data_IF_202781835103
#
_entry.id   IF_202781835103
#
_cell.length_a   1.000
_cell.length_b   1.000
_cell.length_c   1.000
_cell.angle_alpha   90.00
_cell.angle_beta   90.00
_cell.angle_gamma   90.00
#
_symmetry.space_group_name_H-M   'P 1'
#
loop_
_entity.id
_entity.type
_entity.pdbx_description
1 polymer ?
#
# COMPACT_ATOMS: atom_id res chain seq x y z
N UNK A 1 -4.36 -15.33 -22.11
CA UNK A 1 -4.43 -14.11 -20.41
C UNK A 1 -2.82 -14.18 -20.17
N UNK A 2 -2.44 -13.26 -19.65
CA UNK A 2 -1.27 -12.75 -18.94
C UNK A 2 -0.19 -13.40 -18.69
N UNK A 3 0.59 -14.94 -19.01
CA UNK A 3 1.50 -15.77 -18.17
C UNK A 3 2.44 -15.16 -17.39
N UNK A 4 2.50 -13.57 -17.49
CA UNK A 4 3.35 -12.83 -16.64
C UNK A 4 3.77 -13.22 -15.19
N UNK A 5 2.71 -13.49 -14.60
CA UNK A 5 2.98 -14.38 -13.03
C UNK A 5 2.74 -15.76 -12.72
N UNK A 6 2.94 -16.31 -13.74
CA UNK A 6 3.05 -17.92 -13.81
C UNK A 6 4.36 -18.66 -12.67
N UNK A 7 5.02 -17.96 -12.28
CA UNK A 7 6.40 -18.03 -12.05
C UNK A 7 6.36 -17.73 -10.24
N UNK A 8 5.88 -17.34 -9.45
CA UNK A 8 5.13 -16.90 -8.19
C UNK A 8 5.68 -18.12 -7.40
N UNK A 9 5.27 -19.69 -8.02
CA UNK A 9 5.67 -20.67 -7.07
C UNK A 9 4.35 -20.78 -6.02
N UNK A 10 4.62 -21.45 -5.00
CA UNK A 10 3.20 -22.05 -4.04
C UNK A 10 3.43 -20.99 -3.10
N UNK A 11 2.29 -20.41 -2.82
CA UNK A 11 2.45 -19.48 -1.99
C UNK A 11 0.96 -19.87 -0.29
N UNK A 12 1.57 -19.15 0.58
CA UNK A 12 1.17 -19.48 1.79
C UNK A 12 -0.33 -19.65 1.79
N UNK A 13 -1.04 -20.30 2.65
CA UNK A 13 -2.81 -20.92 2.48
C UNK A 13 -3.04 -19.54 2.44
N UNK A 14 -3.00 -17.89 3.08
CA UNK A 14 -3.94 -17.08 2.83
C UNK A 14 -3.64 -15.90 2.16
N UNK A 15 -2.69 -16.74 1.07
CA UNK A 15 -2.18 -15.99 -0.40
C UNK A 15 -2.37 -16.33 -1.56
N UNK A 16 -3.22 -15.99 -2.75
CA UNK A 16 -3.16 -16.20 -3.66
C UNK A 16 -2.91 -15.53 -4.80
N UNK A 17 -2.74 -16.48 -6.07
CA UNK A 17 -2.77 -15.44 -7.55
C UNK A 17 -4.31 -15.36 -7.43
N UNK A 18 -4.53 -13.88 -7.45
CA UNK A 18 -6.09 -13.16 -7.39
C UNK A 18 -6.15 -13.36 -8.87
N UNK A 19 -7.40 -14.28 -9.70
CA UNK A 19 -7.48 -13.79 -11.10
C UNK A 19 -9.27 -12.85 -10.80
N UNK A 20 -9.05 -11.94 -11.13
CA UNK A 20 -10.25 -10.73 -10.60
C UNK A 20 -11.08 -11.62 -12.12
N UNK A 21 -12.67 -10.93 -11.95
CA UNK A 21 -13.75 -11.07 -13.54
C UNK A 21 -12.91 -9.75 -13.57
N UNK A 22 -12.71 -10.09 -15.15
CA UNK A 22 -12.22 -8.80 -16.25
C UNK A 22 -13.36 -8.71 -16.95
N UNK A 23 -13.74 -7.61 -17.16
CA UNK A 23 -15.21 -7.63 -18.11
C UNK A 23 -15.24 -5.41 -18.33
N UNK A 24 -15.18 -5.69 -19.85
CA UNK A 24 -15.51 -3.95 -19.75
C UNK A 24 -16.82 -3.34 -19.37
N UNK A 25 -16.80 -2.41 -19.53
CA UNK A 25 -18.41 -1.44 -19.56
C UNK A 25 -19.35 -1.46 -20.63
N UNK A 26 -20.61 -1.64 -21.01
CA UNK A 26 -21.15 -1.47 -22.49
C UNK A 26 -20.93 -0.29 -23.18
N UNK A 27 -21.02 0.99 -22.16
CA UNK A 27 -20.83 2.78 -22.32
C UNK A 27 -18.81 2.90 -22.28
N UNK A 28 -17.97 2.58 -23.22
CA UNK A 28 -16.71 3.03 -23.16
C UNK A 28 -16.34 4.24 -22.92
N UNK A 29 -15.67 4.82 -22.55
CA UNK A 29 -15.46 6.08 -22.33
C UNK A 29 -14.20 6.21 -24.05
N UNK A 30 -14.55 7.22 -24.59
CA UNK A 30 -12.91 7.95 -25.31
C UNK A 30 -12.41 8.70 -24.81
N UNK A 31 -11.13 8.29 -25.89
CA UNK A 31 -9.95 8.72 -25.40
C UNK A 31 -9.88 10.13 -25.40
N UNK A 32 -9.63 11.36 -23.95
CA UNK A 32 -9.60 12.70 -24.14
C UNK A 32 -8.42 12.81 -24.80
N UNK A 33 -7.89 13.66 -25.65
CA UNK A 33 -6.60 14.13 -25.19
C UNK A 33 -6.36 15.46 -24.83
N UNK A 34 -5.28 15.74 -23.78
CA UNK A 34 -5.05 16.70 -23.60
C UNK A 34 -3.87 16.54 -22.05
N UNK A 35 -3.80 17.41 -21.29
CA UNK A 35 -2.85 17.45 -20.19
C UNK A 35 -3.82 16.93 -18.85
N UNK A 36 -3.24 16.12 -18.26
CA UNK A 36 -4.03 15.31 -17.03
C UNK A 36 -4.25 16.50 -15.39
N UNK A 37 -5.00 16.85 -15.31
CA UNK A 37 -5.03 17.99 -14.05
C UNK A 37 -3.63 17.52 -12.54
N UNK A 38 -3.71 18.77 -12.41
CA UNK A 38 -2.42 18.24 -11.30
C UNK A 38 -2.76 17.91 -9.94
N UNK A 39 -4.39 17.47 -9.91
CA UNK A 39 -4.79 16.72 -8.78
C UNK A 39 -5.17 15.47 -9.07
N UNK A 40 -5.10 14.58 -7.48
CA UNK A 40 -6.05 13.85 -7.34
C UNK A 40 -6.93 14.22 -6.00
N UNK A 41 -8.12 12.97 -6.21
CA UNK A 41 -9.70 13.40 -6.05
C UNK A 41 -9.80 11.87 -5.01
N UNK A 42 -10.24 11.88 -3.55
CA UNK A 42 -10.26 10.74 -2.63
C UNK A 42 -11.41 10.97 -2.05
N UNK A 43 -11.99 9.95 -1.79
CA UNK A 43 -13.30 9.36 -0.93
C UNK A 43 -12.95 8.34 -0.28
N UNK A 44 -13.25 7.78 0.69
CA UNK A 44 -13.98 6.61 1.69
C UNK A 44 -15.15 6.85 2.36
N UNK A 45 -16.30 5.52 2.20
CA UNK A 45 -17.47 5.38 2.68
C UNK A 45 -17.51 6.08 4.16
N UNK A 46 -18.63 7.11 4.76
CA UNK A 46 -18.35 7.62 5.99
C UNK A 46 -17.29 8.93 5.59
N UNK A 47 -16.82 9.21 5.35
CA UNK A 47 -16.41 10.47 5.05
C UNK A 47 -16.97 11.77 4.36
N UNK A 48 -16.97 12.53 5.15
CA UNK A 48 -18.19 13.91 5.22
C UNK A 48 -17.56 14.46 3.76
N UNK A 49 -16.85 14.82 3.62
CA UNK A 49 -15.87 15.43 2.31
C UNK A 49 -15.19 14.46 1.45
N UNK A 50 -15.13 15.34 0.06
CA UNK A 50 -13.78 14.58 -0.73
C UNK A 50 -12.66 15.43 -0.36
N UNK A 51 -11.65 14.53 -0.51
CA UNK A 51 -10.13 15.34 -0.11
C UNK A 51 -9.26 15.40 -1.61
N UNK A 52 -8.69 16.69 -1.81
CA UNK A 52 -8.12 17.09 -3.12
C UNK A 52 -6.88 17.26 -2.84
N UNK A 53 -6.05 16.72 -3.84
CA UNK A 53 -4.39 16.39 -3.55
C UNK A 53 -3.97 17.39 -4.55
N UNK A 54 -2.84 17.82 -4.19
CA UNK A 54 -1.93 18.01 -5.50
C UNK A 54 -0.98 16.92 -5.61
N UNK A 55 -0.75 16.40 -7.19
CA UNK A 55 -0.11 15.51 -7.26
C UNK A 55 1.34 15.26 -7.55
N UNK A 56 1.87 16.59 -7.51
CA UNK A 56 3.09 17.26 -7.36
C UNK A 56 3.73 17.16 -5.82
N UNK A 57 3.21 17.53 -5.11
CA UNK A 57 3.02 17.53 -3.73
C UNK A 57 3.27 16.79 -2.72
N UNK A 58 1.96 15.51 -2.95
CA UNK A 58 0.98 14.51 -2.27
C UNK A 58 0.47 15.40 -1.08
N UNK A 59 0.33 16.56 -1.42
CA UNK A 59 -0.74 17.38 0.15
C UNK A 59 -1.78 17.86 -0.31
N UNK A 60 -2.62 17.92 0.78
CA UNK A 60 -3.87 19.35 0.90
C UNK A 60 -3.48 20.77 0.16
N UNK A 61 -4.14 21.35 -0.46
CA UNK A 61 -4.31 22.68 -1.01
C UNK A 61 -4.13 23.50 -0.12
N UNK A 62 -4.50 22.99 1.46
CA UNK A 62 -3.86 23.65 2.31
C UNK A 62 -2.84 23.49 2.77
N UNK A 63 -1.73 22.52 2.38
CA UNK A 63 -0.39 22.03 2.72
C UNK A 63 -0.58 20.84 4.08
N UNK A 64 -1.36 20.43 4.06
CA UNK A 64 -1.99 19.16 5.36
C UNK A 64 -1.46 18.26 4.58
N UNK A 65 -1.33 16.83 5.60
CA UNK A 65 -0.92 15.62 5.02
C UNK A 65 -2.55 15.03 4.57
N UNK A 66 -2.64 14.22 3.19
CA UNK A 66 -3.66 13.33 3.24
C UNK A 66 -3.67 13.14 4.18
N UNK A 67 -5.18 12.20 4.02
CA UNK A 67 -6.07 11.09 5.28
C UNK A 67 -5.02 9.94 4.57
N UNK A 68 -4.99 9.66 3.38
CA UNK A 68 -4.29 8.43 3.28
C UNK A 68 -2.73 8.30 2.88
N UNK A 69 -2.20 9.55 3.13
CA UNK A 69 -0.49 9.29 3.38
C UNK A 69 0.03 8.52 4.54
N UNK A 70 1.53 7.63 4.29
CA UNK A 70 1.66 6.73 5.53
C UNK A 70 1.46 6.97 7.23
N UNK A 71 1.87 8.38 7.61
CA UNK A 71 1.67 8.60 8.65
C UNK A 71 0.39 8.67 9.18
N UNK A 72 -0.60 9.25 8.41
CA UNK A 72 -2.08 8.84 8.85
C UNK A 72 -2.67 7.54 9.09
N UNK A 73 -2.29 6.57 7.84
CA UNK A 73 -3.10 5.38 7.98
C UNK A 73 -1.78 4.42 9.19
N UNK A 74 -0.49 4.55 9.52
CA UNK A 74 -0.14 4.25 10.36
C UNK A 74 -0.19 4.29 11.70
N UNK A 75 -0.73 5.56 11.74
CA UNK A 75 -1.71 6.53 13.47
C UNK A 75 -2.65 5.34 13.47
N UNK A 76 -4.04 5.16 12.50
CA UNK A 76 -4.82 4.54 12.53
C UNK A 76 -4.52 2.91 12.93
N UNK A 77 -3.37 2.61 12.77
CA UNK A 77 -3.35 1.34 12.47
C UNK A 77 -2.35 0.95 13.93
N UNK A 78 -1.76 1.85 14.43
CA UNK A 78 -1.01 1.67 15.82
C UNK A 78 -2.40 1.86 16.84
N UNK A 79 -3.61 2.80 16.56
CA UNK A 79 -4.33 2.81 17.59
C UNK A 79 -5.42 1.22 17.83
N UNK A 80 -5.38 0.70 16.49
CA UNK A 80 -6.18 -0.18 16.54
C UNK A 80 -5.27 -1.48 17.16
N UNK A 81 -3.75 -1.49 17.02
CA UNK A 81 -2.79 -2.73 17.37
C UNK A 81 -3.23 -2.42 19.01
N UNK A 82 -2.93 -0.84 19.48
CA UNK A 82 -3.07 -0.62 21.31
C UNK A 82 -4.22 -1.46 21.86
N UNK A 83 -5.39 -1.42 21.08
CA UNK A 83 -6.62 -2.18 21.12
C UNK A 83 -6.86 -3.65 21.49
N UNK A 84 -5.88 -3.91 20.31
CA UNK A 84 -6.45 -5.40 20.09
C UNK A 84 -5.14 -6.15 21.24
N UNK A 85 -4.05 -5.48 21.25
CA UNK A 85 -2.74 -6.08 21.89
C UNK A 85 -3.77 -6.35 24.16
N UNK A 86 -3.91 -7.64 23.97
CA UNK A 86 -4.82 -8.30 24.54
C UNK A 86 -3.34 -8.36 26.13
N UNK A 87 -2.46 -8.60 25.72
CA UNK A 87 -1.38 -8.92 27.25
C UNK A 87 -0.34 -7.55 27.51
N UNK A 88 0.06 -8.19 28.30
CA UNK A 88 1.26 -6.83 29.14
C UNK A 88 2.27 -7.14 27.96
N UNK A 89 2.50 -5.88 27.14
CA UNK A 89 3.22 -5.63 25.90
C UNK A 89 4.74 -6.16 26.87
N UNK A 90 5.45 -7.35 26.64
CA UNK A 90 6.98 -7.06 26.77
C UNK A 90 7.65 -6.15 26.16
N UNK A 91 8.90 -5.31 26.75
CA UNK A 91 9.20 -4.57 25.91
C UNK A 91 10.24 -4.93 25.13
N UNK A 92 9.95 -4.46 24.29
CA UNK A 92 10.32 -5.31 22.09
C UNK A 92 9.03 -5.82 21.50
N UNK A 93 7.95 -6.44 21.79
CA UNK A 93 6.86 -6.30 20.86
C UNK A 93 6.09 -5.33 20.61
N UNK A 94 6.12 -3.93 20.54
CA UNK A 94 5.69 -2.80 20.08
C UNK A 94 6.68 -2.53 19.29
N UNK A 95 6.02 -2.20 18.34
CA UNK A 95 7.26 -1.32 16.77
C UNK A 95 6.87 0.15 17.41
N UNK A 96 8.21 0.42 17.38
CA UNK A 96 8.16 2.04 17.48
C UNK A 96 8.27 2.78 16.10
N UNK A 97 8.76 2.03 15.15
CA UNK A 97 9.17 2.62 14.14
C UNK A 97 7.78 2.13 12.80
N UNK A 98 7.20 2.83 11.90
CA UNK A 98 6.42 2.09 10.85
C UNK A 98 7.49 1.36 9.95
N UNK A 99 8.61 1.23 9.72
CA UNK A 99 9.54 0.09 9.19
C UNK A 99 9.63 -1.17 9.79
N UNK A 100 9.68 -1.10 11.46
CA UNK A 100 9.38 -2.25 12.26
C UNK A 100 8.23 -2.63 11.74
N UNK A 101 7.15 -2.41 12.22
CA UNK A 101 5.84 -2.45 12.05
C UNK A 101 5.77 -3.38 10.53
N UNK A 102 6.08 -2.43 9.14
CA UNK A 102 5.87 -3.49 8.56
C UNK A 102 6.81 -4.98 8.07
N UNK A 103 7.54 -5.10 8.94
CA UNK A 103 8.99 -6.02 9.08
C UNK A 103 8.37 -7.12 9.74
N UNK A 104 7.38 -6.47 11.08
CA UNK A 104 6.20 -7.90 11.83
C UNK A 104 5.37 -8.53 10.85
N UNK A 105 5.63 -8.24 9.56
CA UNK A 105 3.94 -8.70 8.66
C UNK A 105 4.93 -9.91 7.89
N UNK A 106 5.84 -10.84 8.62
CA UNK A 106 6.77 -11.86 7.91
C UNK A 106 5.93 -12.53 6.90
N UNK A 107 5.21 -13.09 6.87
CA UNK A 107 4.79 -14.30 5.97
C UNK A 107 3.84 -13.00 4.47
N UNK A 108 3.90 -11.70 4.79
CA UNK A 108 3.95 -10.89 3.61
C UNK A 108 5.19 -10.45 2.85
N UNK A 109 6.02 -10.16 3.83
CA UNK A 109 7.09 -9.81 3.40
C UNK A 109 7.61 -11.06 2.67
N UNK A 110 7.58 -12.45 3.23
CA UNK A 110 7.77 -13.33 2.57
C UNK A 110 7.27 -13.89 1.10
N UNK A 111 6.22 -13.51 0.91
CA UNK A 111 5.17 -13.17 -0.39
C UNK A 111 5.95 -12.48 -1.13
N UNK A 112 5.99 -11.11 -0.76
CA UNK A 112 6.38 -10.04 -1.49
C UNK A 112 7.75 -10.21 -2.11
N UNK A 113 8.96 -11.00 -1.44
CA UNK A 113 9.81 -11.09 -2.00
C UNK A 113 9.54 -12.75 -3.35
N UNK A 114 8.79 -13.76 -2.78
CA UNK A 114 8.42 -14.61 -3.81
C UNK A 114 8.35 -13.79 -5.43
N UNK A 115 7.31 -12.74 -5.19
CA UNK A 115 6.95 -12.09 -6.19
C UNK A 115 8.20 -11.41 -6.97
N UNK A 116 8.96 -10.45 -6.35
CA UNK A 116 9.98 -10.04 -7.08
C UNK A 116 10.78 -10.98 -7.69
N UNK A 117 11.32 -12.53 -6.80
CA UNK A 117 11.56 -13.36 -7.78
C UNK A 117 11.73 -13.91 -8.88
N UNK A 118 9.94 -13.60 -9.09
CA UNK A 118 9.35 -14.71 -9.94
C UNK A 118 9.32 -13.47 -10.92
N UNK A 119 9.86 -11.96 -11.32
CA UNK A 119 9.72 -11.00 -11.94
C UNK A 119 10.89 -11.30 -12.70
N UNK A 120 11.81 -11.26 -11.92
CA UNK A 120 13.48 -12.06 -11.93
C UNK A 120 13.92 -12.63 -13.10
N UNK A 121 13.08 -13.90 -12.44
CA UNK A 121 13.24 -15.25 -12.92
C UNK A 121 12.69 -15.54 -14.21
N UNK A 122 11.38 -14.76 -14.70
CA UNK A 122 10.56 -14.54 -15.90
C UNK A 122 10.99 -13.30 -16.63
N UNK A 123 12.42 -12.71 -16.55
CA UNK A 123 12.87 -11.90 -17.54
C UNK A 123 12.31 -11.14 -17.44
N UNK A 124 11.46 -10.27 -16.31
CA UNK A 124 10.50 -9.42 -16.41
C UNK A 124 11.72 -8.29 -15.90
N UNK A 125 12.78 -8.35 -15.24
CA UNK A 125 13.17 -7.36 -14.73
C UNK A 125 13.08 -7.07 -12.96
N UNK A 126 13.83 -6.68 -12.70
CA UNK A 126 13.94 -6.26 -11.05
C UNK A 126 12.81 -5.08 -10.23
N UNK A 127 12.39 -5.44 -9.47
CA UNK A 127 11.56 -4.61 -8.59
C UNK A 127 12.00 -3.17 -8.15
N UNK A 128 11.79 -2.02 -8.36
CA UNK A 128 12.22 -1.06 -7.92
C UNK A 128 11.62 -0.51 -6.69
N UNK A 129 12.45 -0.21 -5.53
CA UNK A 129 11.92 0.05 -4.01
C UNK A 129 12.55 1.77 -3.89
N UNK A 130 11.59 2.19 -3.09
CA UNK A 130 11.84 3.50 -3.01
C UNK A 130 13.08 3.15 -1.33
N UNK A 131 14.07 4.25 -1.15
CA UNK A 131 14.96 4.40 -0.45
C UNK A 131 14.48 3.66 1.17
N UNK A 132 14.99 3.47 1.90
CA UNK A 132 14.34 2.42 3.35
C UNK A 132 14.27 3.34 4.21
N UNK A 133 14.88 5.31 3.45
CA UNK A 133 14.39 6.33 5.10
C UNK A 133 13.21 6.71 4.66
N UNK A 134 12.28 6.81 3.93
CA UNK A 134 10.98 7.42 3.65
C UNK A 134 10.38 6.20 4.43
N UNK A 135 10.81 4.91 4.99
CA UNK A 135 9.80 4.19 6.40
C UNK A 135 10.51 4.65 7.44
N UNK A 136 11.08 5.27 7.61
CA UNK A 136 12.13 5.76 8.80
C UNK A 136 11.60 6.87 10.00
N UNK A 137 10.37 6.60 10.52
CA UNK A 137 9.63 7.47 11.02
C UNK A 137 8.75 6.59 12.40
N UNK A 138 8.83 7.02 13.33
CA UNK A 138 8.21 7.52 14.58
C UNK A 138 6.51 7.01 14.12
N UNK A 139 5.83 5.75 15.06
CA UNK A 139 4.62 5.64 15.06
C UNK A 139 4.17 6.66 16.25
N UNK A 140 3.25 7.13 15.71
CA UNK A 140 2.44 7.88 16.47
C UNK A 140 0.92 7.68 16.80
N UNK A 141 1.08 7.49 18.20
CA UNK A 141 -0.01 6.92 19.03
C UNK A 141 -1.26 7.80 19.27
#
# INVERSE_FOLDING_TARGET
MSHRMEGVGQLPASYRHNRPLLSGVSDAEARQPGKSPPFSVNWVVGSVDLEIINTTTGRRSCGGPSRLCKHVLSARWARLYGRLSTGTPSPGDTPSMYCEAKLGAHTYQSVKQQLFKAFQKAGLGTWVRKPPEQQQFLLTL
#
